data_IF_668252713120
#
_entry.id   IF_668252713120
#
_cell.length_a   1.000
_cell.length_b   1.000
_cell.length_c   1.000
_cell.angle_alpha   90.00
_cell.angle_beta   90.00
_cell.angle_gamma   90.00
#
_symmetry.space_group_name_H-M   'P 1'
#
loop_
_entity.id
_entity.type
_entity.pdbx_description
1 polymer ?
#
# COMPACT_ATOMS: atom_id res chain seq x y z
N UNK A 1 -15.51 13.26 6.87
CA UNK A 1 -14.00 13.67 7.83
C UNK A 1 -12.68 13.54 6.82
N UNK A 2 -12.15 14.52 7.16
CA UNK A 2 -11.03 15.02 6.45
C UNK A 2 -10.11 14.31 7.00
N UNK A 3 -9.16 13.41 5.87
CA UNK A 3 -7.57 12.87 5.88
C UNK A 3 -6.46 13.20 5.63
N UNK A 4 -5.52 13.39 5.85
CA UNK A 4 -3.81 14.11 5.48
C UNK A 4 -3.36 13.09 5.18
N UNK A 5 -2.67 12.83 3.90
CA UNK A 5 -1.41 11.66 3.71
C UNK A 5 -0.24 12.58 3.38
N UNK A 6 0.34 11.81 3.86
CA UNK A 6 2.34 12.84 3.33
C UNK A 6 2.94 11.41 2.74
N UNK A 7 3.53 11.47 1.61
CA UNK A 7 4.70 10.63 1.37
C UNK A 7 5.39 10.32 2.05
N UNK A 8 5.48 9.07 3.02
CA UNK A 8 7.09 8.93 3.18
C UNK A 8 7.82 8.20 2.05
N UNK A 9 9.18 9.37 1.96
CA UNK A 9 10.32 8.78 1.56
C UNK A 9 11.14 7.47 1.91
N UNK A 10 10.96 6.82 0.85
CA UNK A 10 12.12 5.69 0.94
C UNK A 10 13.04 5.80 -0.20
N UNK A 11 14.47 5.70 0.10
CA UNK A 11 15.48 5.71 -0.87
C UNK A 11 15.95 4.54 -1.54
N UNK A 12 16.34 3.82 -2.47
CA UNK A 12 16.90 2.45 -2.56
C UNK A 12 18.20 3.39 -3.78
N UNK A 13 19.25 2.05 -3.85
CA UNK A 13 20.04 2.20 -4.61
C UNK A 13 20.23 1.42 -5.51
N UNK A 14 20.27 2.16 -7.08
CA UNK A 14 20.06 1.67 -8.62
C UNK A 14 20.46 0.00 -8.93
N UNK A 15 21.56 -0.38 -8.34
CA UNK A 15 21.57 -2.08 -8.30
C UNK A 15 20.56 -2.76 -7.58
N UNK A 16 20.45 -2.17 -6.77
CA UNK A 16 19.18 -3.27 -6.49
C UNK A 16 17.95 -3.61 -7.05
N UNK A 17 17.70 -2.31 -7.62
CA UNK A 17 16.64 -2.12 -8.78
C UNK A 17 16.82 -3.12 -10.01
N UNK A 18 17.98 -3.06 -10.71
CA UNK A 18 19.15 -3.83 -11.75
C UNK A 18 19.31 -4.67 -11.11
N UNK A 19 19.57 -5.79 -10.38
CA UNK A 19 19.67 -6.75 -9.40
C UNK A 19 18.33 -7.48 -9.57
N UNK A 20 16.90 -6.73 -9.28
CA UNK A 20 15.87 -7.59 -9.03
C UNK A 20 15.34 -7.56 -10.56
N UNK A 21 15.96 -6.77 -11.63
CA UNK A 21 14.93 -6.86 -13.17
C UNK A 21 16.28 -8.14 -13.66
N UNK A 22 17.33 -8.57 -12.85
CA UNK A 22 18.09 -9.66 -13.12
C UNK A 22 17.97 -10.96 -12.74
N UNK A 23 16.90 -11.26 -11.66
CA UNK A 23 16.16 -12.04 -11.18
C UNK A 23 16.83 -12.41 -9.64
N UNK A 24 17.84 -11.43 -9.08
CA UNK A 24 18.00 -11.69 -7.99
C UNK A 24 16.74 -11.00 -7.06
N UNK A 25 16.24 -12.57 -5.89
CA UNK A 25 15.36 -11.72 -5.23
C UNK A 25 15.15 -11.96 -4.04
N UNK A 26 17.03 -11.20 -3.30
CA UNK A 26 17.26 -11.27 -2.34
C UNK A 26 16.32 -10.50 -0.97
N UNK A 27 15.56 -9.23 -1.82
CA UNK A 27 15.12 -8.14 -1.40
C UNK A 27 13.48 -9.17 -1.00
N UNK A 28 13.36 -9.90 -1.42
CA UNK A 28 12.06 -10.46 -1.21
C UNK A 28 12.19 -11.47 0.38
N UNK A 29 11.26 -10.86 1.71
CA UNK A 29 11.51 -11.40 2.54
C UNK A 29 11.13 -13.19 2.54
N UNK A 30 11.83 -13.78 3.29
CA UNK A 30 10.99 -15.06 3.77
C UNK A 30 9.92 -15.75 3.68
N UNK A 31 9.45 -15.26 4.01
CA UNK A 31 7.79 -14.97 4.64
C UNK A 31 7.28 -15.03 3.22
N UNK A 32 7.31 -14.82 2.56
CA UNK A 32 6.67 -14.32 1.32
C UNK A 32 6.74 -15.89 0.30
N UNK A 33 5.77 -16.66 0.56
CA UNK A 33 5.71 -18.00 -0.33
C UNK A 33 5.97 -18.49 -1.99
N UNK A 34 5.40 -16.82 -2.60
CA UNK A 34 5.35 -17.39 -4.10
C UNK A 34 6.04 -16.26 -4.77
N UNK A 35 7.76 -16.72 -4.36
CA UNK A 35 8.54 -16.20 -5.50
C UNK A 35 8.12 -16.20 -7.09
N UNK A 36 7.37 -16.79 -7.37
CA UNK A 36 7.08 -17.28 -8.29
C UNK A 36 6.29 -16.14 -9.18
N UNK A 37 5.23 -15.34 -8.77
CA UNK A 37 4.99 -14.11 -9.40
C UNK A 37 6.06 -13.06 -9.79
N UNK A 38 7.28 -12.73 -9.09
CA UNK A 38 8.26 -11.84 -9.67
C UNK A 38 8.59 -12.42 -10.79
N UNK A 39 8.62 -13.19 -11.18
CA UNK A 39 8.94 -13.83 -12.26
C UNK A 39 8.58 -13.00 -14.13
N UNK A 40 7.70 -12.88 -13.38
CA UNK A 40 6.50 -12.19 -15.24
C UNK A 40 6.60 -10.73 -15.43
N UNK A 41 7.17 -9.96 -14.34
CA UNK A 41 6.59 -8.59 -14.12
C UNK A 41 7.91 -8.13 -13.45
N UNK A 42 8.89 -8.10 -13.20
CA UNK A 42 10.50 -8.07 -12.28
C UNK A 42 10.09 -6.25 -12.26
N UNK A 43 10.00 -5.53 -13.00
CA UNK A 43 10.20 -3.98 -12.96
C UNK A 43 8.49 -3.46 -12.15
N UNK A 44 7.64 -4.36 -12.28
CA UNK A 44 6.43 -3.80 -11.73
C UNK A 44 6.75 -4.40 -9.53
N UNK A 45 6.80 -5.58 -9.56
CA UNK A 45 7.37 -5.87 -7.90
C UNK A 45 8.16 -5.46 -7.32
N UNK A 46 9.16 -4.49 -7.87
CA UNK A 46 10.07 -4.15 -7.02
C UNK A 46 9.69 -2.97 -5.85
N UNK A 47 9.18 -2.36 -6.18
CA UNK A 47 8.85 -1.70 -5.25
C UNK A 47 8.06 -1.57 -3.95
N UNK A 48 6.83 -2.72 -4.41
CA UNK A 48 6.15 -3.58 -3.21
C UNK A 48 7.05 -4.29 -2.16
N UNK A 49 7.96 -5.48 -2.58
CA UNK A 49 8.88 -6.20 -2.10
C UNK A 49 10.23 -4.99 -1.41
N UNK A 50 10.67 -4.08 -1.85
CA UNK A 50 11.46 -2.67 -1.29
C UNK A 50 10.96 -2.39 0.27
N UNK A 51 9.63 -2.10 -0.38
CA UNK A 51 9.20 -1.88 1.20
C UNK A 51 8.71 -2.65 2.00
N UNK A 52 8.31 -3.68 1.83
CA UNK A 52 8.21 -4.62 2.34
C UNK A 52 9.00 -5.55 3.44
N UNK A 53 10.49 -5.20 3.02
CA UNK A 53 11.97 -6.08 3.36
C UNK A 53 12.33 -4.64 4.50
N UNK A 54 11.82 -3.29 3.87
CA UNK A 54 11.99 -2.35 4.70
C UNK A 54 11.73 -2.35 6.13
N UNK A 55 10.13 -2.34 5.90
CA UNK A 55 9.10 -2.20 7.15
C UNK A 55 9.60 -3.62 8.09
N UNK A 56 9.71 -5.17 7.42
CA UNK A 56 10.04 -6.21 8.26
C UNK A 56 11.61 -6.12 8.66
N UNK A 57 12.83 -5.53 8.37
CA UNK A 57 13.62 -5.20 8.79
C UNK A 57 13.87 -4.01 9.84
N UNK A 58 13.50 -3.43 9.83
CA UNK A 58 13.18 -2.10 10.59
C UNK A 58 12.46 -1.90 11.76
N UNK A 59 11.46 -2.95 11.44
CA UNK A 59 9.74 -2.73 12.30
C UNK A 59 9.04 -3.95 13.08
N UNK A 60 9.90 -4.99 12.47
CA UNK A 60 9.21 -6.63 12.30
C UNK A 60 8.03 -6.58 11.53
N UNK A 61 7.95 -5.74 10.81
CA UNK A 61 6.14 -6.09 9.60
C UNK A 61 6.04 -7.10 9.51
N UNK A 62 4.96 -8.28 9.01
CA UNK A 62 4.99 -8.90 8.42
C UNK A 62 3.91 -8.47 7.29
N UNK A 63 3.77 -9.12 6.32
CA UNK A 63 2.18 -8.49 5.30
C UNK A 63 2.64 -9.67 3.79
N UNK A 64 1.61 -9.39 3.04
CA UNK A 64 1.20 -9.61 1.52
C UNK A 64 1.37 -8.14 0.71
N UNK A 65 1.82 -8.54 -0.26
CA UNK A 65 1.37 -7.62 -1.60
C UNK A 65 0.04 -8.31 -2.58
N UNK A 66 -0.28 -9.36 -2.00
CA UNK A 66 -1.38 -10.12 -2.84
C UNK A 66 -2.67 -10.23 -1.61
N UNK A 67 -3.30 -9.26 -1.62
CA UNK A 67 -4.45 -9.20 -0.34
C UNK A 67 -5.89 -8.69 -0.84
N UNK A 68 -7.04 -8.65 -0.52
CA UNK A 68 -8.51 -8.26 -1.04
C UNK A 68 -9.10 -7.93 0.04
N UNK A 69 -9.75 -6.81 -0.08
CA UNK A 69 -10.72 -6.27 0.76
C UNK A 69 -11.85 -6.61 0.69
N UNK A 70 -12.63 -6.60 -0.67
CA UNK A 70 -13.57 -6.86 -1.18
C UNK A 70 -13.80 -8.41 -1.67
N UNK A 71 -13.58 -9.42 -1.42
CA UNK A 71 -13.32 -11.27 -1.61
C UNK A 71 -14.63 -11.29 -2.43
N UNK A 72 -15.55 -10.60 -2.75
CA UNK A 72 -16.55 -11.00 -3.33
C UNK A 72 -16.78 -10.33 -5.25
N UNK A 73 -15.56 -9.42 -5.32
CA UNK A 73 -15.23 -8.69 -6.31
C UNK A 73 -14.49 -10.03 -7.05
N UNK A 74 -13.39 -10.81 -6.60
CA UNK A 74 -12.80 -12.22 -7.19
C UNK A 74 -12.34 -12.79 -6.50
N UNK A 75 -13.57 -13.85 -6.05
CA UNK A 75 -13.62 -14.60 -4.96
C UNK A 75 -12.92 -16.16 -5.26
N UNK A 76 -12.29 -16.14 -6.37
CA UNK A 76 -11.50 -17.39 -7.18
C UNK A 76 -9.90 -17.27 -7.45
N UNK A 77 -9.72 -15.76 -6.69
CA UNK A 77 -8.18 -16.00 -6.88
C UNK A 77 -7.47 -16.41 -6.02
N UNK A 78 -6.31 -17.75 -5.93
CA UNK A 78 -6.06 -17.93 -4.97
C UNK A 78 -4.85 -17.50 -4.41
N UNK A 79 -4.18 -16.67 -5.30
CA UNK A 79 -3.00 -15.70 -4.71
C UNK A 79 -3.56 -14.40 -3.16
N UNK A 80 -4.80 -14.02 -3.73
CA UNK A 80 -5.01 -13.27 -2.49
C UNK A 80 -5.83 -14.25 -1.55
N UNK A 81 -5.97 -15.56 -1.38
CA UNK A 81 -6.61 -16.20 -0.26
C UNK A 81 -5.91 -15.59 1.16
N UNK A 82 -4.38 -15.80 1.57
CA UNK A 82 -3.64 -15.90 2.71
C UNK A 82 -3.76 -14.47 3.06
N UNK A 83 -3.54 -13.43 2.59
CA UNK A 83 -3.99 -11.71 2.69
C UNK A 83 -5.58 -11.71 3.28
N UNK A 84 -5.90 -12.08 2.55
CA UNK A 84 -7.34 -12.17 2.89
C UNK A 84 -7.65 -13.20 4.18
N UNK A 85 -7.53 -14.17 4.15
CA UNK A 85 -7.72 -14.90 6.03
C UNK A 85 -6.93 -14.07 6.81
N UNK A 86 -5.58 -13.33 7.13
CA UNK A 86 -5.11 -12.71 7.72
C UNK A 86 -5.70 -11.82 8.15
N UNK A 87 -6.31 -11.10 7.09
CA UNK A 87 -7.18 -9.85 7.49
C UNK A 87 -8.38 -10.05 8.38
N UNK A 88 -9.49 -10.96 7.55
CA UNK A 88 -10.61 -11.33 8.60
C UNK A 88 -10.11 -11.84 9.47
N UNK A 89 -8.85 -12.36 10.41
CA UNK A 89 -8.98 -12.88 11.43
C UNK A 89 -8.34 -11.87 12.05
N UNK A 90 -7.49 -10.63 11.77
CA UNK A 90 -7.20 -10.11 12.54
C UNK A 90 -8.16 -8.82 12.58
N UNK A 91 -8.58 -8.28 11.35
CA UNK A 91 -9.59 -6.90 11.78
C UNK A 91 -10.55 -7.81 12.45
N UNK A 92 -11.04 -6.10 13.79
CA UNK A 92 -12.50 -6.58 14.06
C UNK A 92 -13.74 -6.63 13.02
N UNK A 93 -14.05 -7.87 13.13
CA UNK A 93 -15.58 -8.10 12.21
C UNK A 93 -16.65 -6.95 11.72
N UNK A 94 -16.78 -6.39 13.12
CA UNK A 94 -17.73 -5.04 12.93
C UNK A 94 -17.15 -3.77 11.97
N UNK A 95 -16.14 -3.68 11.99
CA UNK A 95 -15.19 -2.32 11.75
C UNK A 95 -14.58 -2.76 10.23
N UNK A 96 -13.99 -4.24 9.84
CA UNK A 96 -14.09 -4.63 8.37
C UNK A 96 -15.51 -4.87 7.34
N UNK A 97 -16.74 -4.83 8.45
CA UNK A 97 -17.77 -5.05 7.41
C UNK A 97 -18.13 -3.62 7.49
N UNK A 98 -18.12 -2.55 8.01
CA UNK A 98 -18.37 -1.11 7.76
C UNK A 98 -17.36 -0.70 6.87
N UNK A 99 -16.01 -1.56 6.31
CA UNK A 99 -15.33 -0.80 5.89
C UNK A 99 -16.11 -1.28 4.24
N UNK A 100 -16.19 -2.45 4.15
CA UNK A 100 -16.91 -2.93 2.73
C UNK A 100 -17.65 -2.90 2.82
N UNK A 101 -18.76 -2.03 3.51
CA UNK A 101 -19.98 -1.87 3.23
C UNK A 101 -19.78 0.04 2.23
N UNK A 102 -19.07 0.47 2.99
CA UNK A 102 -18.53 2.24 2.76
C UNK A 102 -17.98 2.11 1.27
N UNK A 103 -17.10 0.56 0.56
CA UNK A 103 -16.62 -0.05 -0.41
C UNK A 103 -17.55 0.45 -1.73
N UNK A 104 -18.95 -0.58 -0.97
CA UNK A 104 -19.83 -1.26 -1.80
C UNK A 104 -20.85 0.09 -2.30
N UNK A 105 -20.78 1.49 -1.60
CA UNK A 105 -21.66 2.71 -1.55
C UNK A 105 -20.68 3.29 -2.44
N UNK A 106 -19.43 3.39 -2.91
CA UNK A 106 -18.89 4.17 -4.03
C UNK A 106 -20.09 4.35 -5.10
N UNK A 107 -20.21 5.51 -5.89
CA UNK A 107 -20.74 5.51 -7.10
C UNK A 107 -20.71 5.31 -8.11
N UNK A 108 -19.46 4.96 -8.28
CA UNK A 108 -19.06 4.68 -9.83
C UNK A 108 -18.64 3.46 -10.22
N UNK A 109 -19.35 2.33 -9.17
CA UNK A 109 -19.68 0.70 -9.38
C UNK A 109 -17.96 0.15 -8.98
N UNK A 110 -16.96 1.02 -8.81
CA UNK A 110 -15.65 0.76 -9.15
C UNK A 110 -14.85 -0.25 -7.72
N UNK A 111 -16.20 -1.53 -6.68
CA UNK A 111 -15.97 -2.13 -6.07
C UNK A 111 -14.60 -3.32 -6.32
N UNK A 112 -14.22 -2.99 -5.49
CA UNK A 112 -12.19 -3.44 -5.10
C UNK A 112 -11.51 -2.64 -6.01
N UNK A 113 -11.38 -1.28 -6.66
CA UNK A 113 -10.55 -1.11 -7.03
C UNK A 113 -10.34 -0.25 -6.71
N UNK A 114 -8.81 0.00 -6.24
CA UNK A 114 -7.92 1.13 -5.46
C UNK A 114 -7.58 0.44 -3.99
N UNK A 115 -7.39 -0.70 -4.17
CA UNK A 115 -6.92 -1.23 -2.73
C UNK A 115 -5.43 -1.15 -2.77
N UNK A 116 -4.75 -0.82 -1.60
CA UNK A 116 -3.33 -0.36 -1.49
C UNK A 116 -2.65 -1.66 -1.92
N UNK A 117 -1.57 -1.39 -2.17
CA UNK A 117 -0.53 -2.06 -2.70
C UNK A 117 -0.14 -3.24 -1.78
N UNK A 118 0.15 -2.68 -0.26
CA UNK A 118 0.65 -3.64 0.84
C UNK A 118 -0.20 -3.84 1.64
N UNK A 119 -0.65 -4.72 2.48
CA UNK A 119 -1.14 -5.00 3.78
C UNK A 119 -0.24 -5.49 4.83
N UNK A 120 0.22 -4.92 5.62
CA UNK A 120 1.18 -5.25 6.64
C UNK A 120 0.16 -5.64 7.97
N UNK A 121 0.65 -6.54 8.72
CA UNK A 121 0.41 -6.74 10.23
C UNK A 121 1.65 -7.67 11.22
N UNK A 122 1.41 -7.36 12.60
CA UNK A 122 2.15 -7.95 13.55
C UNK A 122 1.57 -8.77 14.25
N UNK A 123 2.23 -9.52 15.37
CA UNK A 123 1.77 -11.62 15.17
C UNK A 123 0.62 -10.16 17.08
N UNK A 124 0.99 -9.17 17.41
CA UNK A 124 0.13 -7.97 18.55
C UNK A 124 -1.07 -8.14 17.94
N UNK A 125 -1.06 -8.24 16.44
CA UNK A 125 -3.01 -7.66 16.12
C UNK A 125 -2.68 -6.46 15.20
N UNK A 126 -1.72 -5.23 15.18
CA UNK A 126 -1.28 -4.55 14.79
C UNK A 126 -1.58 -4.24 13.06
N UNK A 127 -2.15 -3.68 12.55
CA UNK A 127 -2.38 -3.51 10.91
C UNK A 127 -1.83 -2.02 10.46
N UNK A 128 -0.97 -2.26 9.05
CA UNK A 128 -0.64 -1.29 8.32
C UNK A 128 -1.09 -1.32 6.64
N UNK A 129 -1.44 -0.77 6.43
CA UNK A 129 -1.64 -0.36 4.72
C UNK A 129 -1.18 0.58 4.30
N UNK A 130 -0.59 0.21 2.98
CA UNK A 130 0.77 1.07 2.01
C UNK A 130 0.42 0.71 0.90
N UNK A 131 -0.13 2.02 -0.28
CA UNK A 131 0.20 2.30 -1.18
C UNK A 131 1.58 2.72 -1.44
N UNK A 132 2.44 1.86 -2.73
CA UNK A 132 3.84 1.95 -2.95
C UNK A 132 3.43 2.70 -4.96
N UNK A 133 4.38 3.81 -4.23
CA UNK A 133 4.59 4.57 -5.76
C UNK A 133 6.24 4.84 -5.95
N UNK A 134 6.58 4.96 -7.24
CA UNK A 134 7.98 5.68 -7.67
C UNK A 134 8.07 6.34 -8.99
N UNK A 135 9.22 6.61 -9.22
CA UNK A 135 9.06 7.71 -10.89
C UNK A 135 8.26 7.02 -11.60
N UNK A 136 7.26 8.12 -12.03
CA UNK A 136 6.74 8.09 -13.38
C UNK A 136 5.31 7.61 -12.72
N UNK A 137 5.12 7.18 -11.64
CA UNK A 137 3.96 6.91 -10.97
C UNK A 137 3.59 7.57 -10.16
N UNK A 138 1.42 7.86 -10.28
CA UNK A 138 0.96 8.57 -9.31
C UNK A 138 -0.18 8.17 -8.43
N UNK A 139 -0.41 8.60 -7.27
CA UNK A 139 -0.93 7.78 -6.52
C UNK A 139 -2.94 8.34 -7.05
N UNK A 140 -3.35 6.95 -7.81
CA UNK A 140 -4.89 7.44 -8.60
C UNK A 140 -5.60 7.92 -7.29
N UNK A 141 -7.32 8.82 -7.13
CA UNK A 141 -7.97 9.21 -6.60
C UNK A 141 -8.95 8.18 -5.74
N UNK A 142 -9.06 6.77 -6.53
CA UNK A 142 -9.77 5.95 -5.69
C UNK A 142 -8.95 4.92 -4.39
N UNK A 143 -7.09 5.04 -4.67
CA UNK A 143 -6.41 4.70 -3.76
C UNK A 143 -5.98 5.93 -2.55
N UNK A 144 -6.24 7.15 -2.77
CA UNK A 144 -6.41 8.11 -1.46
C UNK A 144 -8.04 7.54 -0.90
N UNK A 145 -8.91 7.74 -1.61
CA UNK A 145 -10.19 7.43 -1.06
C UNK A 145 -10.18 6.16 -0.28
N UNK A 146 -9.21 4.90 -0.90
CA UNK A 146 -9.19 3.70 -0.19
C UNK A 146 -8.40 3.80 1.50
N UNK A 147 -7.76 4.53 0.88
CA UNK A 147 -7.15 4.67 2.28
C UNK A 147 -7.51 5.70 3.49
N UNK A 148 -8.36 6.33 3.08
CA UNK A 148 -9.38 7.39 3.68
C UNK A 148 -9.98 6.46 4.29
N UNK A 149 -11.04 5.44 3.76
CA UNK A 149 -11.63 4.59 4.08
C UNK A 149 -11.02 3.62 5.32
N UNK A 150 -10.06 3.43 5.12
CA UNK A 150 -9.24 2.39 5.75
C UNK A 150 -8.76 3.24 7.01
N UNK A 151 -8.67 4.14 6.85
CA UNK A 151 -7.80 4.74 8.18
C UNK A 151 -9.67 5.20 9.17
N UNK A 152 -10.51 5.57 8.68
CA UNK A 152 -11.72 5.96 9.09
C UNK A 152 -12.61 4.88 9.81
N UNK A 153 -12.25 3.86 9.06
CA UNK A 153 -13.43 2.31 9.27
C UNK A 153 -12.42 1.34 10.20
N UNK A 154 -11.26 1.13 9.64
CA UNK A 154 -9.95 0.05 10.62
C UNK A 154 -9.38 0.90 11.76
N UNK A 155 -9.27 2.28 11.55
CA UNK A 155 -8.61 3.16 13.04
C UNK A 155 -7.05 2.43 12.71
N UNK A 156 -6.86 2.04 11.52
CA UNK A 156 -5.22 1.80 11.53
C UNK A 156 -4.48 2.43 10.53
N UNK A 157 -3.09 2.69 10.65
CA UNK A 157 -2.37 3.61 9.46
C UNK A 157 -2.35 3.06 8.28
N UNK A 158 -2.72 3.74 7.41
CA UNK A 158 -2.76 3.60 5.96
C UNK A 158 -2.31 5.18 5.37
N UNK A 159 -1.20 4.65 4.67
CA UNK A 159 -0.20 5.45 4.08
C UNK A 159 0.21 5.71 2.53
N UNK A 160 1.00 6.13 2.37
CA UNK A 160 1.82 6.37 0.67
C UNK A 160 3.20 6.35 0.80
N UNK A 161 3.62 5.50 0.63
CA UNK A 161 5.15 5.32 -0.05
C UNK A 161 5.38 5.81 -1.10
N UNK A 162 6.79 6.59 -0.93
CA UNK A 162 7.08 7.09 -2.33
C UNK A 162 8.64 6.25 -2.29
N UNK A 163 8.88 5.86 -3.34
CA UNK A 163 10.44 5.48 -3.66
C UNK A 163 11.04 6.25 -4.71
N UNK A 164 12.22 6.98 -3.94
CA UNK A 164 13.36 7.17 -5.01
C UNK A 164 14.81 6.83 -4.93
N UNK A 165 15.29 6.26 -6.17
CA UNK A 165 16.52 6.45 -6.24
C UNK A 165 17.44 7.45 -5.73
N UNK A 166 17.89 6.82 -4.61
CA UNK A 166 19.49 7.86 -4.14
C UNK A 166 20.11 8.61 -4.69
N UNK A 167 20.68 8.30 -6.02
CA UNK A 167 21.46 9.26 -6.50
C UNK A 167 20.02 10.17 -7.48
N UNK A 168 19.10 10.29 -7.67
CA UNK A 168 17.95 10.83 -8.16
C UNK A 168 17.19 11.58 -7.06
N UNK A 169 17.53 11.94 -5.66
CA UNK A 169 16.31 12.77 -5.09
C UNK A 169 15.35 13.43 -5.45
N UNK A 170 14.56 13.10 -5.03
CA UNK A 170 13.15 14.39 -5.14
C UNK A 170 13.15 15.64 -4.59
N UNK A 171 12.89 16.76 -4.89
CA UNK A 171 12.91 17.87 -4.50
C UNK A 171 11.66 18.14 -3.45
N UNK A 172 10.87 17.28 -3.54
CA UNK A 172 9.61 17.09 -3.37
C UNK A 172 8.43 16.20 -2.99
N UNK A 173 7.96 16.26 -1.74
CA UNK A 173 6.95 15.17 -1.43
C UNK A 173 5.39 15.81 -1.79
N UNK A 174 4.89 14.51 -1.78
CA UNK A 174 3.44 15.26 -1.94
C UNK A 174 2.74 14.87 -0.85
N UNK A 175 1.44 15.96 -0.49
CA UNK A 175 0.78 15.71 0.37
C UNK A 175 -0.77 15.52 -0.23
N UNK A 176 -1.82 15.17 0.43
CA UNK A 176 -2.90 14.45 -0.37
C UNK A 176 -4.02 15.03 1.29
N UNK A 177 -5.13 15.63 0.86
CA UNK A 177 -6.23 15.49 1.76
C UNK A 177 -7.10 15.35 0.99
N UNK A 178 -7.90 14.13 1.69
CA UNK A 178 -9.10 14.01 1.03
C UNK A 178 -10.62 13.88 1.89
N UNK A 179 -11.54 14.45 2.20
CA UNK A 179 -12.51 14.58 2.44
C UNK A 179 -13.73 13.39 2.03
N UNK A 180 -13.91 12.69 2.79
CA UNK A 180 -15.16 11.94 2.64
C UNK A 180 -16.57 12.38 3.19
N UNK A 181 -16.58 13.80 3.75
CA UNK A 181 -17.87 13.94 4.17
C UNK A 181 -19.19 14.52 3.15
N UNK A 182 -18.65 14.47 1.70
CA UNK A 182 -19.75 14.77 0.93
C UNK A 182 -20.09 13.08 0.52
N UNK A 183 -21.17 13.23 -0.94
CA UNK A 183 -22.17 12.32 -1.92
C UNK A 183 -20.86 12.29 -2.55
N UNK A 184 -19.76 12.77 -2.90
CA UNK A 184 -18.52 12.27 -3.91
C UNK A 184 -17.12 13.00 -2.78
N UNK A 185 -16.01 12.11 -2.69
CA UNK A 185 -15.12 12.42 -1.94
C UNK A 185 -14.23 13.68 -2.44
N UNK A 186 -13.82 14.87 -1.83
CA UNK A 186 -13.17 15.09 -2.61
C UNK A 186 -11.43 15.43 -1.88
N UNK A 187 -10.75 15.61 -3.08
CA UNK A 187 -9.38 15.34 -3.18
C UNK A 187 -8.51 15.94 -3.47
N UNK A 188 -7.75 17.09 -2.77
CA UNK A 188 -6.40 18.44 -2.97
C UNK A 188 -5.32 17.37 -2.57
N UNK A 189 -4.12 18.18 -3.76
CA UNK A 189 -2.96 17.53 -3.52
C UNK A 189 -2.26 18.50 -3.91
N UNK A 190 -0.67 18.69 -3.00
CA UNK A 190 0.07 19.61 -2.76
C UNK A 190 1.26 19.19 -2.63
N UNK A 191 2.37 20.09 -3.44
CA UNK A 191 3.72 19.49 -2.98
C UNK A 191 4.34 20.33 -2.11
N UNK A 192 5.06 19.62 -0.97
CA UNK A 192 5.91 19.79 0.05
C UNK A 192 7.58 19.69 -0.52
N UNK A 193 8.11 21.21 0.58
CA UNK A 193 9.75 20.88 -0.20
C UNK A 193 9.97 19.59 0.89
N UNK A 194 10.52 18.79 0.16
CA UNK A 194 11.11 17.47 0.98
C UNK A 194 12.32 18.23 1.82
N UNK A 195 12.30 17.74 2.94
CA UNK A 195 13.15 18.13 4.13
C UNK A 195 14.31 16.44 4.11
N UNK A 196 15.51 16.76 3.59
CA UNK A 196 16.44 16.04 3.47
C UNK A 196 16.75 15.71 5.01
N UNK A 197 16.33 15.04 5.46
CA UNK A 197 17.10 13.87 6.82
C UNK A 197 18.26 13.27 5.98
N UNK A 198 19.90 14.77 6.85
CA UNK A 198 21.00 14.05 6.07
C UNK A 198 21.32 13.12 7.18
N UNK A 199 21.73 12.01 6.47
CA UNK A 199 22.22 11.26 7.07
C UNK A 199 23.74 10.54 6.38
#
# INVERSE_FOLDING_TARGET
MTHVFEEKLLSYEADQLMAWKTGDKSLMPAFIEKRAIVTNQPAYHFGEAFVLDHYHRTEGWLGFPDYMLMPEVEPNIARHYRGRMTLEQLAPAPMLRELRDARRALPDGRKGYGEPDLFLFKPSGELMFLEVKKEGDTVKDNQLVCLAQIRQHLCCPADVVFLQERRRPRRFTMRYQVDLSGTTAEIRRERVIAHVEGG
#
